data_IF_877524533950
#
_entry.id   IF_877524533950
#
_cell.length_a   1.000
_cell.length_b   1.000
_cell.length_c   1.000
_cell.angle_alpha   90.00
_cell.angle_beta   90.00
_cell.angle_gamma   90.00
#
_symmetry.space_group_name_H-M   'P 1'
#
loop_
_entity.id
_entity.type
_entity.pdbx_description
1 polymer ?
#
# COMPACT_ATOMS: atom_id res chain seq x y z
N UNK A 1 -4.45 -9.79 10.46
CA UNK A 1 -5.53 -10.69 9.93
C UNK A 1 -6.49 -9.82 8.96
N UNK A 2 -6.11 -10.53 7.83
CA UNK A 2 -6.55 -10.42 6.47
C UNK A 2 -7.93 -11.38 6.35
N UNK A 3 -8.57 -12.11 7.36
CA UNK A 3 -9.47 -12.45 7.07
C UNK A 3 -10.78 -12.01 7.82
N UNK A 4 -12.16 -12.52 7.24
CA UNK A 4 -13.55 -12.07 8.51
C UNK A 4 -13.05 -13.51 9.22
N UNK A 5 -13.53 -13.09 10.17
CA UNK A 5 -13.84 -13.66 11.90
C UNK A 5 -15.93 -13.98 11.14
N UNK A 6 -16.01 -15.25 11.58
CA UNK A 6 -17.28 -16.03 11.05
C UNK A 6 -17.84 -15.71 12.56
N UNK A 7 -17.44 -16.21 13.46
CA UNK A 7 -18.03 -16.27 15.20
C UNK A 7 -17.60 -15.89 16.07
N UNK A 8 -18.80 -15.60 16.99
CA UNK A 8 -18.00 -14.54 18.01
C UNK A 8 -16.67 -15.38 18.86
N UNK A 9 -17.46 -17.03 18.77
CA UNK A 9 -15.95 -17.91 19.58
C UNK A 9 -14.96 -17.57 18.89
N UNK A 10 -14.40 -17.55 18.18
CA UNK A 10 -13.25 -17.39 17.09
C UNK A 10 -12.36 -16.43 17.95
N UNK A 11 -13.42 -14.84 18.28
CA UNK A 11 -12.50 -14.02 18.89
C UNK A 11 -11.57 -14.13 19.64
N UNK A 12 -12.15 -15.35 20.83
CA UNK A 12 -10.95 -16.19 21.92
C UNK A 12 -9.64 -16.56 21.50
N UNK A 13 -9.40 -17.20 20.25
CA UNK A 13 -8.40 -17.82 19.55
C UNK A 13 -7.49 -16.51 18.83
N UNK A 14 -8.14 -15.29 18.65
CA UNK A 14 -7.09 -14.70 17.54
C UNK A 14 -5.81 -13.90 18.77
N UNK A 15 -4.78 -14.00 18.00
CA UNK A 15 -3.59 -13.42 19.09
C UNK A 15 -3.40 -12.10 18.25
N UNK A 16 -4.04 -11.14 19.19
CA UNK A 16 -4.51 -9.79 19.04
C UNK A 16 -4.26 -9.04 20.53
N UNK A 17 -4.05 -7.76 20.18
CA UNK A 17 -4.22 -7.09 21.97
C UNK A 17 -5.70 -7.14 22.36
N UNK A 18 -5.65 -7.01 23.88
CA UNK A 18 -7.15 -7.19 24.22
C UNK A 18 -7.81 -5.77 24.03
N UNK A 19 -7.49 -4.92 23.67
CA UNK A 19 -7.80 -3.70 23.04
C UNK A 19 -9.02 -3.50 21.95
N UNK A 20 -7.67 -4.67 20.75
CA UNK A 20 -8.10 -4.69 19.32
C UNK A 20 -9.56 -5.99 19.42
N UNK A 21 -9.36 -6.80 20.78
CA UNK A 21 -10.39 -8.19 20.88
C UNK A 21 -11.41 -7.49 21.41
N UNK A 22 -11.68 -6.00 22.38
CA UNK A 22 -12.64 -5.57 23.08
C UNK A 22 -13.60 -5.09 21.67
N UNK A 23 -12.80 -4.12 20.50
CA UNK A 23 -13.38 -3.43 20.03
C UNK A 23 -13.94 -4.82 18.14
N UNK A 24 -13.48 -5.86 17.98
CA UNK A 24 -13.73 -6.84 17.69
C UNK A 24 -15.15 -7.83 18.47
N UNK A 25 -15.01 -7.25 20.01
CA UNK A 25 -16.13 -7.75 20.43
C UNK A 25 -17.45 -7.09 20.53
N UNK A 26 -17.35 -5.51 20.36
CA UNK A 26 -18.39 -4.35 20.34
C UNK A 26 -18.77 -4.68 18.78
N UNK A 27 -17.65 -4.72 17.37
CA UNK A 27 -18.60 -4.72 16.64
C UNK A 27 -19.82 -6.02 16.28
N UNK A 28 -19.50 -7.08 17.12
CA UNK A 28 -20.02 -8.03 16.64
C UNK A 28 -21.58 -8.05 17.73
N UNK A 29 -21.27 -7.15 19.25
CA UNK A 29 -22.75 -6.74 19.93
C UNK A 29 -23.76 -5.64 18.85
N UNK A 30 -22.85 -4.57 18.32
CA UNK A 30 -23.45 -3.79 17.32
C UNK A 30 -24.58 -4.08 16.28
N UNK A 31 -23.60 -5.21 15.57
CA UNK A 31 -24.02 -5.94 14.32
C UNK A 31 -25.63 -6.37 14.68
N UNK A 32 -25.69 -7.08 16.17
CA UNK A 32 -27.35 -7.48 16.55
C UNK A 32 -27.97 -6.35 16.53
N UNK A 33 -27.73 -4.92 16.91
CA UNK A 33 -28.72 -4.06 16.90
C UNK A 33 -29.27 -3.95 15.99
N UNK A 34 -30.99 -3.27 15.92
CA UNK A 34 -31.56 -2.49 15.08
C UNK A 34 -30.73 -1.29 14.22
N UNK A 35 -30.50 -0.60 15.40
CA UNK A 35 -30.07 0.82 14.72
C UNK A 35 -28.55 0.59 13.66
N UNK A 36 -28.13 -0.41 13.64
CA UNK A 36 -26.85 -0.76 12.90
C UNK A 36 -26.91 -1.26 11.52
N UNK A 37 -28.10 -2.15 11.42
CA UNK A 37 -28.58 -2.61 10.78
C UNK A 37 -28.12 -2.69 9.17
N UNK A 38 -27.97 -1.65 8.92
CA UNK A 38 -27.28 -0.91 7.57
C UNK A 38 -25.63 -1.22 7.32
N UNK A 39 -24.97 -1.22 8.31
CA UNK A 39 -23.38 -1.42 8.69
C UNK A 39 -22.56 -2.46 8.81
N UNK A 40 -22.19 -2.88 7.89
CA UNK A 40 -21.76 -4.53 8.18
C UNK A 40 -20.59 -4.86 8.79
N UNK A 41 -20.95 -4.44 10.29
CA UNK A 41 -20.17 -4.06 11.37
C UNK A 41 -19.45 -5.48 11.85
N UNK A 42 -19.90 -6.87 11.57
CA UNK A 42 -19.66 -8.12 11.76
C UNK A 42 -18.76 -8.67 10.28
N UNK A 43 -19.43 -8.34 9.07
CA UNK A 43 -18.21 -7.92 8.16
C UNK A 43 -16.82 -8.05 8.36
N UNK A 44 -16.85 -6.64 9.01
CA UNK A 44 -15.25 -5.79 8.89
C UNK A 44 -15.12 -6.09 10.36
N UNK A 45 -15.52 -6.92 11.03
CA UNK A 45 -14.88 -7.31 12.60
C UNK A 45 -13.39 -7.51 13.00
N UNK A 46 -12.71 -8.37 11.95
CA UNK A 46 -11.68 -8.45 11.51
C UNK A 46 -10.66 -7.15 11.34
N UNK A 47 -11.24 -6.22 10.47
CA UNK A 47 -10.80 -4.45 10.50
C UNK A 47 -10.99 -3.72 11.25
N UNK A 48 -11.69 -4.04 12.80
CA UNK A 48 -11.80 -3.57 14.12
C UNK A 48 -13.62 -2.52 13.44
N UNK A 49 -13.98 -3.02 12.54
CA UNK A 49 -15.61 -2.10 12.19
C UNK A 49 -15.62 -1.17 10.88
N UNK A 50 -13.90 -1.56 10.53
CA UNK A 50 -13.63 -0.01 9.29
C UNK A 50 -14.06 -0.72 7.99
N UNK A 51 -14.55 -0.37 7.09
CA UNK A 51 -14.08 -0.88 5.61
C UNK A 51 -12.89 -0.36 4.92
N UNK A 52 -11.61 -0.65 5.34
CA UNK A 52 -10.57 -0.12 4.92
C UNK A 52 -9.62 0.07 6.19
N UNK A 53 -8.61 0.82 5.20
CA UNK A 53 -7.13 1.18 6.12
C UNK A 53 -7.59 2.07 7.22
N UNK A 54 -7.33 1.25 8.52
CA UNK A 54 -7.59 2.17 9.64
C UNK A 54 -6.78 2.74 10.24
N UNK A 55 -6.59 3.89 9.93
CA UNK A 55 -5.60 5.25 10.44
C UNK A 55 -6.74 6.10 11.24
N UNK A 56 -6.81 6.24 11.82
CA UNK A 56 -7.87 7.23 13.38
C UNK A 56 -6.10 8.14 13.26
N UNK A 57 -6.05 9.58 13.31
CA UNK A 57 -5.66 10.05 13.15
C UNK A 57 -6.00 11.09 14.68
N UNK A 58 -5.61 11.13 16.07
CA UNK A 58 -6.03 11.89 16.47
C UNK A 58 -5.25 13.46 16.49
N UNK A 59 -6.39 14.31 16.43
CA UNK A 59 -5.64 15.93 16.42
C UNK A 59 -4.65 15.96 17.27
N UNK A 60 -4.97 15.82 18.68
CA UNK A 60 -3.62 16.13 19.01
C UNK A 60 -2.45 15.20 19.73
N UNK A 61 -2.44 14.34 19.43
CA UNK A 61 -1.38 12.78 19.58
C UNK A 61 -0.37 12.39 18.17
N UNK A 62 -1.37 12.74 16.95
CA UNK A 62 -0.59 12.10 15.97
C UNK A 62 -0.24 13.14 15.27
N UNK A 63 0.95 12.74 14.59
CA UNK A 63 1.45 14.36 13.82
C UNK A 63 0.78 13.78 11.69
N UNK A 64 1.17 14.88 10.74
CA UNK A 64 0.17 14.62 9.89
C UNK A 64 1.21 13.66 8.77
N UNK A 65 0.31 12.73 8.07
CA UNK A 65 1.20 12.43 6.75
C UNK A 65 2.27 13.03 6.16
N UNK A 66 1.98 14.01 6.22
CA UNK A 66 2.96 14.82 5.15
C UNK A 66 4.24 15.22 5.98
N UNK A 67 4.37 15.79 7.39
CA UNK A 67 4.95 16.21 7.99
C UNK A 67 6.14 14.68 8.02
N UNK A 68 5.45 13.36 8.01
CA UNK A 68 5.91 12.31 8.25
C UNK A 68 6.66 11.49 6.87
N UNK A 69 5.78 12.14 5.54
CA UNK A 69 6.72 12.19 3.90
C UNK A 69 7.97 12.89 3.89
N UNK A 70 7.62 14.17 4.47
CA UNK A 70 8.75 15.35 4.49
C UNK A 70 10.31 14.99 5.44
N UNK A 71 10.02 14.46 6.33
CA UNK A 71 10.94 14.07 7.44
C UNK A 71 11.38 12.55 6.95
N UNK A 72 11.06 11.68 5.66
CA UNK A 72 11.27 10.26 4.92
C UNK A 72 12.27 11.21 4.03
N UNK A 73 11.62 12.02 3.41
CA UNK A 73 12.35 12.63 2.39
C UNK A 73 13.70 13.20 2.45
N UNK A 74 13.46 13.94 3.63
CA UNK A 74 15.17 14.83 3.64
C UNK A 74 16.21 14.01 4.51
N UNK A 75 15.68 12.76 4.95
CA UNK A 75 16.67 11.59 5.54
C UNK A 75 17.27 11.07 4.15
N UNK A 76 16.04 10.70 3.33
CA UNK A 76 17.08 9.93 2.23
C UNK A 76 17.89 10.76 1.45
N UNK A 77 17.09 11.86 0.93
CA UNK A 77 18.10 13.09 0.71
C UNK A 77 19.91 13.58 1.09
N UNK A 78 19.64 13.23 2.71
CA UNK A 78 20.81 13.31 3.58
C UNK A 78 21.45 12.33 2.85
N UNK A 79 21.11 10.93 3.46
CA UNK A 79 21.53 9.71 2.88
C UNK A 79 22.34 9.51 1.61
N UNK A 80 21.38 10.52 0.65
CA UNK A 80 21.95 9.77 -0.37
C UNK A 80 22.99 11.25 -0.87
N UNK A 81 23.50 11.94 -0.28
CA UNK A 81 24.60 13.45 -0.12
C UNK A 81 25.64 12.47 0.47
N UNK A 82 25.37 11.82 1.70
CA UNK A 82 26.45 10.82 2.04
C UNK A 82 27.24 10.01 1.70
N UNK A 83 26.25 9.31 0.63
CA UNK A 83 27.25 8.19 -0.42
C UNK A 83 27.36 8.95 -1.30
N UNK A 84 27.26 10.01 -1.84
CA UNK A 84 27.80 10.74 -2.99
C UNK A 84 29.25 11.44 -2.57
N UNK A 85 29.63 12.07 -1.19
CA UNK A 85 30.55 12.25 -0.96
C UNK A 85 30.54 13.93 -1.29
N UNK A 86 28.79 14.58 -0.99
CA UNK A 86 28.35 15.77 -1.46
C UNK A 86 28.36 16.27 -0.17
N UNK A 87 28.75 17.82 0.10
CA UNK A 87 28.93 18.54 1.34
C UNK A 87 27.26 18.59 1.51
N UNK A 88 27.31 18.83 3.02
CA UNK A 88 26.04 19.20 3.66
C UNK A 88 24.80 20.24 3.10
N UNK A 89 23.96 19.94 2.96
CA UNK A 89 22.35 20.60 2.19
C UNK A 89 22.69 22.06 2.87
N UNK A 90 23.21 23.16 2.24
CA UNK A 90 23.13 24.79 2.10
C UNK A 90 21.25 25.24 2.29
N UNK A 91 21.28 25.71 3.24
CA UNK A 91 19.97 26.81 3.54
C UNK A 91 19.27 27.11 2.35
N UNK A 92 19.96 27.57 1.84
CA UNK A 92 19.76 28.24 0.19
C UNK A 92 18.46 27.21 -0.36
N UNK A 93 17.13 28.04 -0.54
CA UNK A 93 16.05 27.50 -0.93
C UNK A 93 16.43 26.68 -2.09
N UNK A 94 16.30 25.53 -2.58
CA UNK A 94 16.37 24.85 -3.61
C UNK A 94 15.31 25.01 -4.42
N UNK A 95 15.39 25.75 -5.54
CA UNK A 95 14.29 26.07 -6.28
C UNK A 95 13.73 24.07 -7.20
N UNK A 96 12.90 24.24 -6.91
CA UNK A 96 12.78 22.69 -7.92
C UNK A 96 11.76 23.17 -8.96
N UNK A 97 12.50 23.31 -10.15
CA UNK A 97 11.69 23.34 -11.44
C UNK A 97 10.84 22.61 -12.20
N UNK A 98 9.52 22.19 -11.72
CA UNK A 98 9.27 21.23 -12.05
C UNK A 98 8.43 21.31 -13.74
N UNK A 99 8.77 21.99 -14.26
CA UNK A 99 8.40 22.07 -15.55
C UNK A 99 8.90 20.74 -16.98
N UNK A 100 7.87 20.34 -16.93
CA UNK A 100 7.71 18.99 -17.54
C UNK A 100 6.91 19.05 -18.84
N UNK A 101 7.50 19.54 -20.08
CA UNK A 101 7.09 19.21 -21.25
C UNK A 101 7.13 17.68 -21.89
N UNK A 102 5.67 17.81 -22.56
CA UNK A 102 5.85 16.38 -23.29
C UNK A 102 6.87 15.84 -24.39
N UNK A 103 7.50 15.37 -24.09
CA UNK A 103 8.89 14.85 -24.93
C UNK A 103 8.03 13.85 -26.32
N UNK A 104 7.30 13.20 -26.06
CA UNK A 104 6.40 12.71 -27.25
C UNK A 104 5.77 11.08 -26.38
N UNK A 105 5.37 10.47 -26.92
CA UNK A 105 4.96 8.71 -27.06
C UNK A 105 4.85 7.77 -27.94
N UNK A 106 5.40 6.47 -28.23
CA UNK A 106 5.68 6.13 -28.71
C UNK A 106 6.94 5.15 -29.22
N UNK A 107 7.52 4.48 -30.25
CA UNK A 107 8.81 4.28 -30.07
C UNK A 107 9.67 4.84 -30.98
N UNK A 108 10.84 5.92 -30.70
CA UNK A 108 11.59 6.16 -31.85
C UNK A 108 11.86 5.49 -32.44
N UNK A 109 12.83 6.03 -33.84
CA UNK A 109 13.72 4.78 -34.76
C UNK A 109 14.13 3.58 -34.15
N UNK A 110 14.16 2.97 -33.95
CA UNK A 110 14.41 1.39 -34.19
C UNK A 110 14.32 0.65 -32.64
N UNK A 111 13.06 1.42 -31.86
CA UNK A 111 12.67 1.05 -30.66
C UNK A 111 11.47 0.07 -30.77
N UNK A 112 10.86 0.16 -31.81
CA UNK A 112 9.93 -0.62 -32.42
C UNK A 112 10.37 -2.21 -32.23
N UNK A 113 11.61 -2.41 -33.38
CA UNK A 113 12.46 -3.55 -32.96
C UNK A 113 12.21 -4.43 -31.80
N UNK A 114 12.92 -3.99 -31.14
CA UNK A 114 13.40 -4.36 -29.32
C UNK A 114 11.66 -4.56 -28.92
N UNK A 115 10.96 -3.25 -29.18
CA UNK A 115 9.31 -3.93 -28.25
C UNK A 115 8.90 -5.08 -29.17
N UNK A 116 9.23 -5.08 -30.41
CA UNK A 116 8.52 -6.76 -30.96
C UNK A 116 9.58 -8.08 -30.60
N UNK A 117 10.98 -8.09 -30.39
CA UNK A 117 11.66 -9.28 -29.98
C UNK A 117 11.32 -9.10 -28.33
N UNK A 118 10.62 -8.21 -27.50
CA UNK A 118 10.59 -8.41 -25.93
C UNK A 118 9.38 -9.02 -26.37
N UNK A 119 7.97 -9.06 -26.77
CA UNK A 119 6.66 -9.58 -27.44
C UNK A 119 7.28 -10.79 -27.58
N UNK A 120 8.19 -11.16 -29.02
CA UNK A 120 8.14 -12.31 -29.16
C UNK A 120 8.91 -13.82 -28.08
N UNK A 121 9.71 -13.10 -27.11
CA UNK A 121 10.67 -13.63 -26.24
C UNK A 121 9.47 -13.63 -25.17
N UNK A 122 8.50 -13.12 -24.80
CA UNK A 122 7.34 -12.96 -24.09
C UNK A 122 6.55 -14.43 -24.49
N UNK A 123 6.00 -14.14 -25.18
CA UNK A 123 5.04 -14.83 -25.90
C UNK A 123 5.98 -16.69 -26.17
N UNK A 124 6.71 -16.86 -26.59
CA UNK A 124 7.75 -17.78 -26.64
C UNK A 124 7.94 -18.28 -25.04
N UNK A 125 8.60 -17.54 -24.46
CA UNK A 125 8.66 -18.05 -22.63
C UNK A 125 6.87 -18.94 -21.90
N UNK A 126 6.01 -18.13 -22.32
CA UNK A 126 4.60 -18.62 -21.89
C UNK A 126 4.30 -19.63 -22.62
N UNK A 127 4.69 -20.02 -24.37
CA UNK A 127 4.14 -21.06 -24.78
C UNK A 127 4.91 -22.36 -24.09
N UNK A 128 6.16 -22.11 -23.88
CA UNK A 128 6.98 -23.19 -23.10
C UNK A 128 6.29 -23.75 -22.02
N UNK A 129 5.85 -22.37 -20.89
CA UNK A 129 5.51 -22.71 -19.94
C UNK A 129 4.33 -23.38 -19.87
N UNK A 130 3.11 -23.28 -21.01
CA UNK A 130 2.40 -24.07 -21.11
C UNK A 130 2.16 -25.97 -21.72
N UNK A 131 3.29 -25.54 -22.31
CA UNK A 131 3.99 -27.01 -23.07
C UNK A 131 4.20 -28.00 -21.73
N UNK A 132 5.19 -27.32 -20.94
CA UNK A 132 6.08 -28.23 -19.82
C UNK A 132 4.41 -28.46 -19.03
N UNK A 133 3.74 -27.36 -18.70
CA UNK A 133 2.73 -27.74 -17.81
C UNK A 133 1.40 -28.79 -18.00
N UNK A 134 1.55 -28.71 -19.12
CA UNK A 134 0.51 -30.15 -19.67
C UNK A 134 1.35 -31.60 -20.11
N UNK A 135 2.53 -31.56 -19.83
CA UNK A 135 3.31 -32.31 -19.88
C UNK A 135 4.24 -32.99 -18.35
N UNK A 136 3.53 -32.79 -17.43
CA UNK A 136 3.27 -32.93 -16.16
C UNK A 136 2.12 -33.35 -15.60
#
# INVERSE_FOLDING_TARGET
>A
MDRPIREVADVARLDVTEHARRMIYTCFALASDPAYRLIPLRQWAHMLGYRGHFSTKSRHYSTTLGALRQVRADHQAERARERRGLPAADERETVTVGQWRYAGSGYRNGEHLWAELIRQRIATARRIAREQGESA
#
